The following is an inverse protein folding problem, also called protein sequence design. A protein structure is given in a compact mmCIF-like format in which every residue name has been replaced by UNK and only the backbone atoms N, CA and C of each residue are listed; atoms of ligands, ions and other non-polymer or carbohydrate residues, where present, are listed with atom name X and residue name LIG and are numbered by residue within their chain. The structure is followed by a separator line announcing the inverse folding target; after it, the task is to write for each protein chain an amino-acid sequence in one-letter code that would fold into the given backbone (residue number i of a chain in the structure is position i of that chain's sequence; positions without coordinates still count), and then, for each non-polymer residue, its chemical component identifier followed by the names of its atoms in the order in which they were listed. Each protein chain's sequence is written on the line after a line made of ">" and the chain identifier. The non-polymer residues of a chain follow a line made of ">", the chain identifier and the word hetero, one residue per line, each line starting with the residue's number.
data_IF_500644291151
#
_entry.id   IF_500644291151
#
_cell.length_a   1.000
_cell.length_b   1.000
_cell.length_c   1.000
_cell.angle_alpha   90.00
_cell.angle_beta   90.00
_cell.angle_gamma   90.00
#
_symmetry.space_group_name_H-M   'P 1'
#
loop_
_entity.id
_entity.type
_entity.pdbx_description
1 polymer ?
#
# COMPACT_ATOMS: atom_id res chain seq x y z
N UNK A 1 15.44 -0.88 -29.52
CA UNK A 1 14.90 -1.07 -28.79
C UNK A 1 14.64 -0.86 -27.35
N UNK A 2 12.90 -0.69 -27.36
CA UNK A 2 12.69 0.26 -25.96
C UNK A 2 13.13 -1.04 -25.16
N UNK A 3 13.87 -0.90 -23.90
CA UNK A 3 14.16 -1.75 -22.89
C UNK A 3 12.99 -1.20 -21.53
N UNK A 4 12.13 -2.70 -21.60
CA UNK A 4 10.97 -2.73 -21.18
C UNK A 4 11.38 -2.96 -19.57
N UNK A 5 10.73 -1.51 -18.84
CA UNK A 5 11.58 -1.29 -17.82
C UNK A 5 10.61 -2.20 -16.59
N UNK A 6 11.49 -3.56 -16.34
CA UNK A 6 11.11 -4.03 -15.08
C UNK A 6 11.38 -3.51 -13.56
N UNK A 7 9.99 -4.14 -13.00
CA UNK A 7 10.42 -3.80 -11.31
C UNK A 7 11.74 -4.32 -10.54
N UNK A 8 12.58 -3.63 -10.03
CA UNK A 8 14.06 -4.44 -9.91
C UNK A 8 13.90 -4.56 -8.61
N UNK A 9 12.77 -4.74 -7.65
CA UNK A 9 12.41 -4.77 -6.64
C UNK A 9 13.94 -4.12 -5.38
N UNK A 10 14.12 -2.59 -5.37
CA UNK A 10 14.54 -1.76 -4.85
C UNK A 10 13.91 -1.27 -3.67
N UNK A 11 12.56 -1.12 -3.87
CA UNK A 11 11.48 -0.89 -2.59
C UNK A 11 11.26 0.64 -2.82
N UNK A 12 12.38 1.61 -2.97
CA UNK A 12 12.47 3.15 -3.12
C UNK A 12 10.92 3.44 -3.55
N UNK A 13 9.80 3.27 -4.25
CA UNK A 13 8.81 3.73 -4.53
C UNK A 13 7.81 3.31 -3.04
N UNK A 14 7.95 2.00 -2.15
CA UNK A 14 7.44 1.25 -1.46
C UNK A 14 7.55 2.29 -0.01
N UNK A 15 8.93 2.63 0.06
CA UNK A 15 9.25 3.46 0.88
C UNK A 15 8.87 5.10 0.96
N UNK A 16 8.75 5.17 -0.43
CA UNK A 16 8.20 6.93 -0.27
C UNK A 16 6.67 7.14 -0.40
N UNK A 17 6.36 6.36 -0.66
CA UNK A 17 4.66 6.10 -1.20
C UNK A 17 3.96 5.16 -0.85
N UNK A 18 4.35 3.87 -0.34
CA UNK A 18 3.70 2.92 0.07
C UNK A 18 2.84 3.11 1.29
N UNK A 19 2.72 4.17 1.69
CA UNK A 19 2.43 4.37 3.08
C UNK A 19 1.36 5.92 3.07
N UNK A 20 1.34 6.46 2.72
CA UNK A 20 0.72 7.82 2.04
C UNK A 20 -0.78 7.96 1.51
N UNK A 21 -1.28 6.56 1.50
CA UNK A 21 -2.29 6.47 0.34
C UNK A 21 -4.02 6.19 0.55
N UNK A 22 -4.65 6.84 0.48
CA UNK A 22 -6.12 6.59 0.64
C UNK A 22 -6.29 5.41 0.58
N UNK A 23 -7.32 4.44 1.49
CA UNK A 23 -7.88 3.64 1.43
C UNK A 23 -9.19 3.14 0.97
N UNK A 24 -9.17 2.00 0.48
CA UNK A 24 -10.80 2.05 0.10
C UNK A 24 -11.38 0.52 0.57
N UNK A 25 -12.97 1.13 0.83
CA UNK A 25 -13.67 -0.12 1.49
C UNK A 25 -13.57 -1.50 0.98
N UNK A 26 -13.15 -1.54 -0.60
CA UNK A 26 -13.33 -2.63 -1.25
C UNK A 26 -12.09 -3.29 -1.42
N UNK A 27 -11.05 -3.38 -0.38
CA UNK A 27 -9.70 -3.94 0.18
C UNK A 27 -10.25 -4.70 1.40
N UNK A 28 -10.86 -3.92 2.21
CA UNK A 28 -11.39 -4.72 3.14
C UNK A 28 -11.51 -6.04 3.19
N UNK A 29 -12.75 -6.51 1.87
CA UNK A 29 -13.98 -7.62 2.14
C UNK A 29 -12.43 -8.60 1.64
N UNK A 30 -11.82 -9.10 0.98
CA UNK A 30 -10.07 -10.37 1.21
C UNK A 30 -10.26 -10.11 1.97
N UNK A 31 -8.94 -8.92 2.70
CA UNK A 31 -8.67 -9.23 3.96
C UNK A 31 -9.48 -9.42 5.47
N UNK A 32 -10.95 -9.30 5.26
CA UNK A 32 -11.73 -10.28 6.28
C UNK A 32 -12.33 -11.35 6.13
N UNK A 33 -12.70 -11.73 4.78
CA UNK A 33 -12.50 -12.73 4.19
C UNK A 33 -11.39 -13.78 4.96
N UNK A 34 -9.95 -13.71 4.53
CA UNK A 34 -9.15 -14.28 4.96
C UNK A 34 -8.37 -14.77 6.42
N UNK A 35 -9.35 -13.34 6.83
CA UNK A 35 -8.72 -13.53 8.56
C UNK A 35 -7.81 -12.46 8.85
N UNK A 36 -7.09 -11.66 7.69
CA UNK A 36 -5.69 -11.19 8.04
C UNK A 36 -5.94 -9.92 8.63
N UNK A 37 -6.15 -10.31 10.25
CA UNK A 37 -5.93 -9.61 11.63
C UNK A 37 -4.53 -8.02 11.86
N UNK A 38 -3.42 -9.32 11.11
CA UNK A 38 -2.29 -8.76 10.61
C UNK A 38 -2.24 -7.47 9.82
N UNK A 39 -3.31 -7.72 8.82
CA UNK A 39 -3.45 -6.01 7.88
C UNK A 39 -4.28 -5.22 8.63
N UNK A 40 -5.59 -5.77 9.14
CA UNK A 40 -6.94 -5.16 9.52
C UNK A 40 -6.42 -4.20 10.58
N UNK A 41 -5.45 -4.67 11.52
CA UNK A 41 -4.76 -3.53 12.66
C UNK A 41 -4.22 -2.65 12.26
N UNK A 42 -3.74 -2.41 11.27
CA UNK A 42 -3.22 -1.27 10.94
C UNK A 42 -4.36 -0.39 9.77
N UNK A 43 -5.35 -0.40 10.03
CA UNK A 43 -6.18 0.08 9.56
C UNK A 43 -7.45 0.47 10.31
N UNK A 44 -7.74 1.94 10.00
CA UNK A 44 -9.11 2.67 10.56
C UNK A 44 -9.80 3.16 9.66
N UNK A 45 -11.40 2.31 10.64
CA UNK A 45 -12.74 2.95 9.40
C UNK A 45 -13.46 3.81 9.83
N UNK A 46 -13.77 4.48 9.23
CA UNK A 46 -15.40 5.45 9.90
C UNK A 46 -16.67 4.70 9.05
N UNK A 47 -17.68 4.78 9.80
CA UNK A 47 -19.07 4.30 9.69
C UNK A 47 -19.70 5.42 9.85
N UNK A 48 -21.13 5.36 8.75
CA UNK A 48 -22.07 6.24 8.37
C UNK A 48 -23.09 7.07 9.93
N UNK A 49 -22.38 5.85 10.54
CA UNK A 49 -22.62 6.79 11.93
C UNK A 49 -22.34 7.47 13.03
N UNK A 50 -21.27 7.81 12.43
CA UNK A 50 -20.02 8.99 12.71
C UNK A 50 -18.43 7.74 13.59
N UNK A 51 -19.19 6.69 14.06
CA UNK A 51 -18.12 5.61 14.69
C UNK A 51 -16.73 5.76 13.86
N UNK A 52 -15.62 5.26 14.66
CA UNK A 52 -14.37 5.56 14.53
C UNK A 52 -14.20 4.06 15.09
N UNK A 53 -14.09 2.90 14.20
CA UNK A 53 -13.11 1.57 14.93
C UNK A 53 -11.83 0.87 14.13
N UNK A 54 -11.04 0.12 14.78
CA UNK A 54 -10.06 -0.62 13.92
C UNK A 54 -10.86 -2.00 13.18
N UNK A 55 -10.07 -1.74 11.92
CA UNK A 55 -10.00 -2.63 10.83
C UNK A 55 -10.33 -4.18 11.80
N UNK A 56 -9.78 -4.45 12.42
CA UNK A 56 -9.66 -5.76 13.19
C UNK A 56 -11.33 -6.01 13.90
N UNK A 57 -11.90 -5.04 14.16
CA UNK A 57 -13.66 -5.54 14.88
C UNK A 57 -14.79 -5.03 13.75
N UNK A 58 -14.46 -5.30 12.53
CA UNK A 58 -15.66 -5.22 11.48
C UNK A 58 -15.37 -6.14 11.06
N UNK A 59 -16.69 -6.68 10.80
CA UNK A 59 -17.31 -8.16 9.42
C UNK A 59 -17.57 -7.91 8.22
N UNK A 60 -17.67 -8.49 7.61
CA UNK A 60 -18.44 -8.45 6.31
C UNK A 60 -19.55 -7.45 5.93
N UNK A 61 -20.91 -7.82 7.03
CA UNK A 61 -21.59 -6.58 7.37
C UNK A 61 -21.66 -5.46 7.28
N UNK A 62 -20.42 -4.65 8.01
CA UNK A 62 -19.90 -3.25 8.21
C UNK A 62 -19.91 -2.91 7.06
N UNK A 63 -19.18 -3.32 5.69
CA UNK A 63 -18.82 -3.03 4.41
C UNK A 63 -19.83 -1.94 4.31
N UNK A 64 -20.89 -1.78 3.94
CA UNK A 64 -22.01 -1.03 3.54
C UNK A 64 -21.88 0.69 3.96
N UNK A 65 -21.62 0.34 5.44
CA UNK A 65 -21.60 1.66 6.20
C UNK A 65 -20.47 2.50 6.27
N UNK A 66 -19.06 1.44 5.83
CA UNK A 66 -18.04 2.48 6.05
C UNK A 66 -17.93 3.52 4.76
N UNK A 67 -17.75 4.68 5.31
CA UNK A 67 -17.79 6.00 4.74
C UNK A 67 -16.23 6.57 4.41
N UNK A 68 -15.46 5.65 5.17
CA UNK A 68 -13.52 6.27 4.79
C UNK A 68 -12.86 5.28 5.70
N UNK A 69 -11.87 4.65 5.45
CA UNK A 69 -10.41 3.85 5.44
C UNK A 69 -9.73 4.65 4.91
N UNK A 70 -8.85 4.70 6.63
CA UNK A 70 -7.12 5.20 6.09
C UNK A 70 -6.36 3.56 7.00
N UNK A 71 -5.39 4.16 5.76
CA UNK A 71 -4.24 3.21 5.86
C UNK A 71 -3.29 3.89 6.28
N UNK A 72 -1.88 3.68 6.70
CA UNK A 72 -1.60 2.52 7.41
C UNK A 72 -1.60 3.15 9.09
N UNK A 73 -1.97 2.92 10.05
CA UNK A 73 -2.43 3.07 11.06
C UNK A 73 -1.26 2.38 12.08
N UNK A 74 -0.74 2.68 13.82
CA UNK A 74 -0.39 1.98 14.08
C UNK A 74 -1.84 1.43 15.06
N UNK A 75 -1.27 0.11 16.28
CA UNK A 75 -2.57 -0.01 16.44
C UNK A 75 -3.46 1.11 17.85
N UNK A 76 -2.60 1.99 17.72
CA UNK A 76 -3.50 3.50 18.44
C UNK A 76 -4.25 4.20 17.44
N UNK A 77 -4.45 3.90 16.14
CA UNK A 77 -4.45 4.93 15.42
C UNK A 77 -4.16 5.87 14.76
N UNK A 78 -2.62 5.66 15.13
CA UNK A 78 -1.54 6.87 14.62
C UNK A 78 -0.61 6.64 13.05
N UNK A 79 -1.00 7.89 12.24
CA UNK A 79 -0.43 7.23 10.41
C UNK A 79 0.85 6.97 10.77
N UNK A 80 1.33 5.88 10.15
CA UNK A 80 2.97 5.06 9.85
C UNK A 80 3.50 6.04 8.94
N UNK A 81 4.46 6.57 9.20
CA UNK A 81 5.18 6.85 8.16
C UNK A 81 6.41 5.63 7.52
N UNK A 82 5.86 4.70 7.29
CA UNK A 82 6.83 3.70 7.13
C UNK A 82 5.57 2.63 6.23
N UNK A 83 5.93 1.82 5.09
CA UNK A 83 4.51 0.43 4.99
C UNK A 83 4.80 -0.51 6.20
N UNK A 84 4.24 -0.89 6.93
CA UNK A 84 4.56 -2.41 7.71
C UNK A 84 4.52 -3.57 7.14
N UNK A 85 4.29 -3.43 5.69
CA UNK A 85 4.59 -4.67 5.18
C UNK A 85 5.76 -4.85 4.35
N UNK A 86 6.05 -3.54 4.14
CA UNK A 86 7.58 -3.74 3.47
C UNK A 86 8.64 -3.96 4.32
N UNK A 87 9.57 -5.49 3.24
CA UNK A 87 10.57 -6.13 3.74
C UNK A 87 11.85 -6.17 3.29
N UNK A 88 12.74 -6.61 3.71
CA UNK A 88 14.19 -6.77 2.59
C UNK A 88 14.36 -8.15 3.19
N UNK A 89 14.79 -8.58 1.77
CA UNK A 89 15.58 -10.26 2.02
C UNK A 89 16.76 -9.67 2.34
N UNK A 90 17.45 -11.10 2.56
CA UNK A 90 19.40 -11.13 2.82
C UNK A 90 20.15 -10.58 1.61
N UNK A 91 19.58 -10.37 0.70
CA UNK A 91 20.50 -10.01 -0.80
C UNK A 91 19.86 -8.26 -0.97
N UNK A 92 19.19 -7.77 0.12
CA UNK A 92 18.90 -6.43 -0.20
C UNK A 92 17.46 -6.22 -1.16
N UNK A 93 17.03 -7.65 -1.73
CA UNK A 93 15.72 -6.75 -2.65
C UNK A 93 14.52 -6.80 -1.47
N UNK A 94 13.68 -5.50 -2.08
CA UNK A 94 12.64 -5.48 -1.35
C UNK A 94 11.58 -6.47 -2.04
N UNK A 95 10.52 -6.68 -0.51
CA UNK A 95 9.14 -7.34 -0.71
C UNK A 95 8.25 -7.01 0.02
N UNK A 96 6.92 -7.35 -0.46
CA UNK A 96 5.77 -7.16 0.41
C UNK A 96 4.83 -7.83 0.75
N UNK A 97 5.03 -8.10 1.76
CA UNK A 97 4.35 -9.14 2.82
C UNK A 97 3.25 -9.39 2.75
N UNK A 98 2.62 -8.67 1.74
CA UNK A 98 1.54 -8.72 1.51
C UNK A 98 0.83 -9.14 0.12
N UNK A 99 1.82 -9.42 -0.60
CA UNK A 99 2.08 -9.24 -2.15
C UNK A 99 0.47 -9.61 -2.71
N UNK A 100 -0.18 -10.68 -2.23
CA UNK A 100 -1.34 -10.87 -3.09
C UNK A 100 -2.51 -10.56 -2.58
N UNK A 101 -2.27 -9.34 -1.00
CA UNK A 101 -3.66 -9.04 -1.07
C UNK A 101 -3.04 -7.60 -0.75
N UNK A 102 -2.21 -7.16 -1.33
CA UNK A 102 -1.75 -5.37 -1.30
C UNK A 102 -3.15 -4.62 -1.82
N UNK A 103 -3.26 -3.81 -1.13
CA UNK A 103 -4.39 -2.70 -1.52
C UNK A 103 -4.28 -2.24 -3.09
N UNK A 104 -5.49 -2.01 -3.41
CA UNK A 104 -5.87 -1.89 -4.96
C UNK A 104 -4.63 -0.75 -5.58
N UNK A 105 -4.84 0.65 -4.87
CA UNK A 105 -3.63 1.24 -4.96
C UNK A 105 -2.48 0.83 -5.43
N UNK A 106 -1.80 -0.02 -4.63
CA UNK A 106 -0.80 -0.62 -4.58
C UNK A 106 -0.32 -2.08 -6.07
N UNK A 107 -1.36 -2.06 -6.49
CA UNK A 107 -1.75 -2.99 -7.30
C UNK A 107 -1.51 -2.19 -8.93
N UNK A 108 -2.23 -1.01 -8.56
CA UNK A 108 -2.27 -0.49 -9.95
C UNK A 108 -0.65 0.48 -10.05
N UNK A 109 -0.14 0.81 -9.42
CA UNK A 109 1.16 1.26 -8.66
C UNK A 109 1.88 1.05 -9.28
N UNK A 110 2.44 1.56 -10.69
CA UNK A 110 3.50 0.66 -11.53
C UNK A 110 4.57 2.20 -11.77
N UNK A 111 4.86 2.67 -11.05
CA UNK A 111 5.99 3.81 -11.13
C UNK A 111 6.75 4.08 -11.63
N UNK A 112 7.64 2.44 -12.51
CA UNK A 112 8.53 2.07 -13.37
C UNK A 112 8.09 1.83 -14.66
N UNK A 113 6.89 2.43 -15.18
CA UNK A 113 6.11 2.01 -16.49
C UNK A 113 5.90 3.46 -16.70
N UNK A 114 5.96 4.55 -16.31
CA UNK A 114 5.63 5.67 -16.54
C UNK A 114 5.97 6.40 -18.01
N UNK A 115 5.26 6.40 -19.00
CA UNK A 115 5.23 6.76 -20.32
C UNK A 115 6.27 8.24 -20.83
N UNK A 116 6.00 9.00 -19.77
CA UNK A 116 6.77 10.36 -20.11
C UNK A 116 8.62 10.64 -19.84
N UNK A 117 8.79 10.60 -20.83
CA UNK A 117 10.45 10.03 -21.33
C UNK A 117 10.83 11.43 -21.90
N UNK A 118 11.24 12.04 -21.35
CA UNK A 118 12.32 13.23 -22.09
C UNK A 118 14.00 12.92 -20.85
N UNK A 119 14.46 12.14 -21.26
CA UNK A 119 15.88 12.36 -21.02
C UNK A 119 16.88 12.21 -19.92
N UNK A 120 17.36 11.45 -19.35
CA UNK A 120 18.03 10.25 -20.21
C UNK A 120 18.26 9.17 -19.01
N UNK A 121 18.04 7.96 -19.19
CA UNK A 121 18.35 6.83 -18.66
C UNK A 121 17.39 5.91 -17.94
N UNK A 122 16.89 6.71 -16.72
CA UNK A 122 15.63 6.27 -15.47
C UNK A 122 14.32 6.16 -15.47
N UNK A 123 13.55 5.37 -16.34
CA UNK A 123 12.10 6.02 -16.41
C UNK A 123 11.49 5.70 -15.07
N UNK A 124 12.17 5.15 -13.55
CA UNK A 124 11.11 4.71 -12.68
C UNK A 124 11.50 6.58 -11.98
N UNK A 125 10.47 7.02 -11.68
CA UNK A 125 10.76 8.40 -10.95
C UNK A 125 11.17 7.70 -9.23
N UNK A 126 11.28 6.42 -8.83
CA UNK A 126 11.47 6.30 -7.91
C UNK A 126 13.43 6.11 -7.55
N UNK A 127 13.44 5.79 -8.83
CA UNK A 127 15.28 5.95 -9.20
C UNK A 127 15.38 7.14 -9.40
N UNK A 128 14.91 7.84 -10.39
CA UNK A 128 15.39 9.34 -10.72
C UNK A 128 15.54 10.59 -9.73
N UNK A 129 14.84 10.45 -8.53
CA UNK A 129 14.69 11.30 -7.47
C UNK A 129 15.84 10.32 -6.61
N UNK A 130 16.74 9.80 -6.68
CA UNK A 130 17.67 9.28 -6.06
C UNK A 130 19.70 9.23 -6.63
N UNK A 131 19.26 9.95 -8.16
CA UNK A 131 20.41 10.32 -8.14
C UNK A 131 21.18 11.31 -8.01
N UNK A 132 21.76 11.95 -7.79
CA UNK A 132 22.58 13.51 -7.23
C UNK A 132 22.24 14.49 -8.02
#
# INVERSE_FOLDING_TARGET
>A
MSEEQICRQCGHCCERWGWGQSGSPADLRPWIEHGRKDILQHVTVYLDNGQKTSGTRITADDLPRITKVRYWQDPSGQPLRHCPFLGRSKDGKAFCGIHDLRPEVCRDYAPWNCGDGEYQNVRCLACRERTP
#
